data_IF_466829019204
#
_entry.id   IF_466829019204
#
_cell.length_a   1.000
_cell.length_b   1.000
_cell.length_c   1.000
_cell.angle_alpha   90.00
_cell.angle_beta   90.00
_cell.angle_gamma   90.00
#
_symmetry.space_group_name_H-M   'P 1'
#
loop_
_entity.id
_entity.type
_entity.pdbx_description
1 polymer ?
#
# COMPACT_ATOMS: atom_id res chain seq x y z
N UNK A 1 -4.70 -20.35 19.69
CA UNK A 1 -5.25 -20.30 18.30
C UNK A 1 -6.14 -19.39 18.39
N UNK A 2 -6.45 -17.90 17.88
CA UNK A 2 -7.81 -17.30 18.31
C UNK A 2 -8.40 -16.81 16.82
N UNK A 3 -9.56 -16.60 16.79
CA UNK A 3 -9.93 -15.93 15.40
C UNK A 3 -10.32 -14.72 15.22
N UNK A 4 -9.41 -14.24 14.01
CA UNK A 4 -9.15 -12.94 13.66
C UNK A 4 -9.84 -12.19 12.80
N UNK A 5 -10.58 -11.31 12.70
CA UNK A 5 -10.75 -11.05 11.80
C UNK A 5 -10.32 -9.33 10.74
N UNK A 6 -9.37 -9.06 9.48
CA UNK A 6 -8.82 -8.31 9.16
C UNK A 6 -10.21 -7.26 8.52
N UNK A 7 -10.61 -6.14 8.71
CA UNK A 7 -10.85 -5.15 8.38
C UNK A 7 -10.41 -3.56 7.49
N UNK A 8 -10.41 -3.83 5.85
CA UNK A 8 -9.76 -2.73 5.22
C UNK A 8 -9.91 -3.02 4.27
N UNK A 9 -9.63 -2.18 3.11
CA UNK A 9 -9.77 -2.34 1.62
C UNK A 9 -9.22 -2.99 0.55
N UNK A 10 -9.63 -4.45 0.77
CA UNK A 10 -9.55 -5.22 0.16
C UNK A 10 -9.85 -5.81 -1.56
N UNK A 11 -11.00 -4.62 -1.83
CA UNK A 11 -11.81 -4.69 -3.48
C UNK A 11 -10.91 -3.73 -4.15
N UNK A 12 -10.15 -3.23 -3.87
CA UNK A 12 -9.52 -2.39 -5.02
C UNK A 12 -8.35 -2.75 -5.63
N UNK A 13 -8.41 -2.22 -7.04
CA UNK A 13 -7.28 -2.62 -8.14
C UNK A 13 -6.05 -2.56 -8.19
N UNK A 14 -5.45 -2.33 -7.01
CA UNK A 14 -4.25 -1.32 -6.59
C UNK A 14 -3.27 -2.87 -5.85
N UNK A 15 -2.18 -3.36 -6.55
CA UNK A 15 -1.31 -3.97 -5.96
C UNK A 15 -0.95 -4.02 -4.62
N UNK A 16 -0.34 -2.74 -4.45
CA UNK A 16 -0.06 -2.95 -2.91
C UNK A 16 -0.96 -2.65 -2.19
N UNK A 17 -2.11 -2.53 -2.23
CA UNK A 17 -3.59 -2.22 -1.69
C UNK A 17 -3.86 -4.25 -1.22
N UNK A 18 -3.84 -5.37 -2.60
CA UNK A 18 -3.55 -6.62 -2.55
C UNK A 18 -2.80 -7.14 -1.27
N UNK A 19 -1.35 -6.64 -1.91
CA UNK A 19 -0.38 -7.44 -0.77
C UNK A 19 -0.31 -7.07 0.45
N UNK A 20 -0.57 -6.15 1.14
CA UNK A 20 -0.36 -6.28 2.43
C UNK A 20 -1.69 -6.57 2.98
N UNK A 21 -2.59 -6.66 2.29
CA UNK A 21 -3.49 -7.47 3.35
C UNK A 21 -3.26 -8.77 3.20
N UNK A 22 -2.92 -9.38 2.01
CA UNK A 22 -1.77 -10.81 1.82
C UNK A 22 -0.76 -10.59 2.86
N UNK A 23 -0.03 -9.82 2.98
CA UNK A 23 1.05 -9.86 3.93
C UNK A 23 0.81 -10.14 5.60
N UNK A 24 -0.29 -8.82 5.97
CA UNK A 24 -0.79 -9.58 7.30
C UNK A 24 -1.52 -11.11 7.15
N UNK A 25 -2.43 -11.19 6.48
CA UNK A 25 -3.07 -12.62 6.64
C UNK A 25 -2.10 -13.87 6.76
N UNK A 26 -1.13 -13.37 5.61
CA UNK A 26 0.11 -14.54 6.01
C UNK A 26 1.10 -14.49 7.22
N UNK A 27 1.26 -13.69 7.81
CA UNK A 27 2.00 -13.42 8.97
C UNK A 27 1.03 -13.70 10.30
N UNK A 28 0.07 -13.02 10.37
CA UNK A 28 -1.18 -13.93 11.21
C UNK A 28 -1.30 -15.25 11.13
N UNK A 29 -1.60 -15.77 10.15
CA UNK A 29 -1.88 -16.97 9.99
C UNK A 29 -0.75 -18.35 10.37
N UNK A 30 0.68 -17.37 9.87
CA UNK A 30 1.85 -18.14 10.45
C UNK A 30 2.03 -18.24 12.17
N UNK A 31 1.19 -17.12 12.72
CA UNK A 31 1.61 -17.46 14.22
C UNK A 31 0.51 -18.69 14.79
N UNK A 32 -0.34 -19.23 13.71
CA UNK A 32 -1.28 -20.45 13.85
C UNK A 32 -2.78 -19.64 14.63
N UNK A 33 -2.77 -18.27 14.10
CA UNK A 33 -4.49 -17.79 13.92
C UNK A 33 -5.45 -18.41 13.18
N UNK A 34 -6.93 -18.56 13.40
CA UNK A 34 -7.76 -18.38 12.29
C UNK A 34 -8.05 -17.41 11.76
N UNK A 35 -7.56 -16.98 10.74
CA UNK A 35 -7.67 -15.74 10.12
C UNK A 35 -8.73 -15.59 8.92
N UNK A 36 -9.39 -14.28 8.65
CA UNK A 36 -10.08 -14.04 8.06
C UNK A 36 -10.24 -12.73 7.39
N UNK A 37 -10.59 -12.37 6.29
CA UNK A 37 -10.65 -10.90 6.03
C UNK A 37 -12.22 -10.92 5.76
N UNK A 38 -12.75 -9.82 6.36
CA UNK A 38 -14.46 -9.35 6.32
C UNK A 38 -14.57 -8.70 5.37
N UNK A 39 -15.39 -9.64 4.66
CA UNK A 39 -16.01 -9.33 3.38
C UNK A 39 -17.05 -7.96 2.88
N UNK A 40 -16.77 -6.68 3.67
CA UNK A 40 -17.43 -5.93 4.24
C UNK A 40 -16.96 -4.41 2.57
N UNK A 41 -18.03 -4.38 1.96
CA UNK A 41 -18.28 -3.08 1.39
C UNK A 41 -18.98 -1.84 1.34
N UNK A 42 -18.63 -0.67 0.77
CA UNK A 42 -19.17 0.23 1.42
C UNK A 42 -20.10 0.32 -0.67
N UNK A 43 -21.03 0.78 -0.50
CA UNK A 43 -21.89 0.65 -1.47
C UNK A 43 -21.53 1.88 -2.31
N UNK A 44 -21.39 2.85 -1.64
CA UNK A 44 -20.85 4.32 -2.18
C UNK A 44 -19.37 4.36 -2.43
N UNK A 45 -18.79 3.56 -1.71
CA UNK A 45 -17.09 3.24 -2.51
C UNK A 45 -17.29 2.46 -3.51
N UNK A 46 -18.23 1.64 -3.68
CA UNK A 46 -18.35 0.50 -4.91
C UNK A 46 -18.87 1.56 -5.86
N UNK A 47 -19.82 2.26 -5.81
CA UNK A 47 -21.04 3.12 -7.11
C UNK A 47 -19.49 3.75 -7.11
N UNK A 48 -18.89 4.87 -6.23
CA UNK A 48 -18.02 5.30 -7.07
C UNK A 48 -16.70 4.91 -8.04
N UNK A 49 -16.47 3.70 -7.22
CA UNK A 49 -15.11 2.96 -8.45
C UNK A 49 -15.99 2.57 -9.24
N UNK A 50 -17.89 2.15 -9.59
CA UNK A 50 -17.86 1.76 -10.98
C UNK A 50 -17.38 3.29 -11.87
N UNK A 51 -18.48 3.93 -10.75
CA UNK A 51 -18.21 5.48 -12.11
C UNK A 51 -16.88 5.73 -12.77
N UNK A 52 -15.86 5.75 -11.82
CA UNK A 52 -14.56 5.70 -12.34
C UNK A 52 -14.18 4.83 -13.83
N UNK A 53 -14.58 3.79 -12.90
CA UNK A 53 -14.13 2.55 -13.98
C UNK A 53 -14.80 2.85 -15.37
N UNK A 54 -15.81 2.49 -15.70
CA UNK A 54 -16.98 2.35 -16.81
C UNK A 54 -17.63 3.65 -17.06
N UNK A 55 -17.92 4.90 -16.62
CA UNK A 55 -18.15 6.16 -17.28
C UNK A 55 -17.12 6.99 -17.37
N UNK A 56 -15.93 7.41 -16.74
CA UNK A 56 -15.04 8.06 -17.04
C UNK A 56 -14.08 7.87 -17.46
N UNK A 57 -14.05 6.74 -18.60
CA UNK A 57 -12.47 6.73 -19.21
C UNK A 57 -12.82 6.34 -20.65
N UNK A 58 -11.94 6.46 -21.02
CA UNK A 58 -11.98 5.84 -22.98
C UNK A 58 -12.73 4.43 -23.04
N UNK A 59 -13.53 4.22 -23.81
CA UNK A 59 -13.80 3.26 -23.97
C UNK A 59 -12.79 1.76 -24.78
N UNK A 60 -11.99 2.29 -25.48
CA UNK A 60 -11.07 1.41 -25.84
C UNK A 60 -10.21 0.83 -24.93
N UNK A 61 -10.22 1.52 -23.64
CA UNK A 61 -9.27 1.01 -22.59
C UNK A 61 -10.66 0.18 -21.24
N UNK A 62 -11.72 -0.29 -22.26
CA UNK A 62 -12.16 -1.30 -21.16
C UNK A 62 -11.59 -2.62 -21.18
N UNK A 63 -11.52 -3.12 -22.17
CA UNK A 63 -11.30 -4.62 -22.09
C UNK A 63 -10.05 -4.80 -21.59
N UNK A 64 -8.99 -4.20 -21.22
CA UNK A 64 -8.15 -4.01 -20.32
C UNK A 64 -8.36 -4.08 -18.79
N UNK A 65 -9.37 -2.98 -18.65
CA UNK A 65 -9.97 -2.71 -17.04
C UNK A 65 -10.87 -4.05 -16.60
N UNK A 66 -11.45 -4.93 -17.66
CA UNK A 66 -12.52 -5.92 -17.41
C UNK A 66 -11.53 -7.15 -17.22
N UNK A 67 -10.33 -7.03 -17.78
CA UNK A 67 -9.18 -8.58 -17.72
C UNK A 67 -8.74 -8.08 -16.40
N UNK A 68 -8.39 -6.77 -16.02
CA UNK A 68 -7.64 -6.69 -14.70
C UNK A 68 -8.70 -6.59 -13.75
N UNK A 69 -9.54 -6.66 -13.77
CA UNK A 69 -11.26 -6.87 -12.54
C UNK A 69 -10.73 -7.89 -12.41
N UNK A 70 -11.10 -9.16 -13.56
CA UNK A 70 -11.11 -10.70 -13.09
C UNK A 70 -10.02 -10.99 -12.66
N UNK A 71 -8.64 -10.32 -12.96
CA UNK A 71 -7.85 -11.23 -12.49
C UNK A 71 -7.54 -10.51 -10.80
N UNK A 72 -7.77 -9.64 -10.28
CA UNK A 72 -7.99 -9.44 -9.22
C UNK A 72 -9.08 -9.59 -8.15
N UNK A 73 -10.18 -9.91 -8.67
CA UNK A 73 -11.55 -10.71 -8.45
C UNK A 73 -11.14 -12.30 -7.76
N UNK A 74 -9.73 -12.79 -9.32
CA UNK A 74 -10.18 -14.12 -8.45
C UNK A 74 -8.36 -14.29 -7.57
N UNK A 75 -7.71 -13.42 -7.62
CA UNK A 75 -6.58 -13.04 -6.30
C UNK A 75 -7.41 -12.79 -5.03
N UNK A 76 -8.30 -12.57 -4.96
CA UNK A 76 -9.36 -12.47 -3.28
C UNK A 76 -9.86 -13.55 -3.28
N UNK A 77 -10.05 -14.08 -4.08
CA UNK A 77 -10.65 -15.77 -4.04
C UNK A 77 -9.18 -16.87 -3.03
N UNK A 78 -8.08 -16.17 -2.95
CA UNK A 78 -7.14 -17.15 -2.62
C UNK A 78 -7.35 -16.48 -1.07
N UNK A 79 -7.75 -15.51 -0.34
CA UNK A 79 -7.92 -14.84 0.89
C UNK A 79 -9.13 -15.81 1.27
N UNK A 80 -9.04 -16.15 2.52
CA UNK A 80 -10.41 -16.31 3.55
C UNK A 80 -11.12 -15.21 3.78
N UNK A 81 -12.65 -15.28 3.25
CA UNK A 81 -13.37 -14.43 4.04
C UNK A 81 -14.77 -14.55 4.63
N UNK A 82 -14.99 -13.75 5.07
CA UNK A 82 -16.73 -13.88 5.49
C UNK A 82 -17.45 -13.87 4.06
N UNK A 83 -18.49 -14.16 4.58
CA UNK A 83 -19.76 -14.07 3.44
C UNK A 83 -19.55 -12.20 3.39
N UNK A 84 -20.02 -12.08 2.21
CA UNK A 84 -20.28 -10.91 1.30
C UNK A 84 -21.44 -9.54 1.99
N UNK A 85 -21.03 -9.00 2.49
CA UNK A 85 -22.14 -8.05 3.61
C UNK A 85 -21.94 -5.96 3.29
N UNK A 86 -22.77 -5.17 3.19
CA UNK A 86 -23.17 -4.21 2.83
C UNK A 86 -23.15 -3.45 3.98
N UNK A 87 -23.58 -4.04 5.51
CA UNK A 87 -23.29 -3.46 6.70
C UNK A 87 -22.49 -4.01 7.46
N UNK A 88 -21.30 -3.89 8.37
CA UNK A 88 -20.54 -4.38 8.67
C UNK A 88 -21.01 -5.16 10.20
N UNK A 89 -22.62 -4.59 10.86
CA UNK A 89 -23.28 -5.22 11.89
C UNK A 89 -23.79 -6.29 10.96
N UNK A 90 -24.23 -6.73 9.43
CA UNK A 90 -24.23 -8.04 9.35
C UNK A 90 -23.19 -9.16 9.63
N UNK A 91 -22.29 -8.57 9.52
CA UNK A 91 -20.94 -10.01 9.69
C UNK A 91 -21.51 -11.00 10.69
N UNK A 92 -21.89 -12.24 10.33
CA UNK A 92 -22.10 -13.39 11.01
C UNK A 92 -21.49 -13.68 12.28
N UNK A 93 -20.07 -14.02 11.81
CA UNK A 93 -18.85 -13.88 12.93
C UNK A 93 -18.74 -13.33 13.60
N UNK A 94 -18.33 -13.83 14.81
CA UNK A 94 -17.93 -13.14 16.21
C UNK A 94 -16.26 -13.53 15.99
N UNK A 95 -15.04 -12.35 16.28
CA UNK A 95 -13.94 -12.55 16.26
C UNK A 95 -13.01 -12.57 17.81
N UNK A 96 -12.06 -12.98 18.13
CA UNK A 96 -11.68 -13.05 19.24
C UNK A 96 -11.02 -11.86 19.18
N UNK A 97 -10.61 -11.06 18.12
CA UNK A 97 -9.71 -9.79 17.90
C UNK A 97 -10.22 -9.33 16.07
N UNK A 98 -10.40 -8.20 15.76
CA UNK A 98 -10.49 -7.43 14.87
C UNK A 98 -9.24 -6.40 14.62
N UNK A 99 -8.43 -6.41 13.85
CA UNK A 99 -7.70 -5.85 12.72
C UNK A 99 -7.80 -5.02 11.73
N UNK A 100 -8.00 -3.33 12.21
CA UNK A 100 -8.36 -2.33 11.49
C UNK A 100 -6.90 -2.17 10.53
N UNK A 101 -7.42 -1.65 9.28
CA UNK A 101 -6.18 -1.32 8.58
C UNK A 101 -5.68 -2.75 7.70
N UNK A 102 -4.22 -2.96 7.30
CA UNK A 102 -3.29 -1.79 6.87
C UNK A 102 -3.74 -0.59 5.97
N UNK A 103 -3.21 0.33 5.42
CA UNK A 103 -3.75 1.18 4.44
C UNK A 103 -3.89 2.58 4.86
N UNK A 104 -4.81 3.24 4.15
CA UNK A 104 -5.44 4.57 4.01
C UNK A 104 -7.24 4.28 4.47
N UNK A 105 -7.21 3.38 5.61
CA UNK A 105 -8.83 2.76 5.90
C UNK A 105 -9.29 4.06 6.82
N UNK A 106 -8.41 4.95 7.13
CA UNK A 106 -8.77 6.75 8.03
C UNK A 106 -8.80 7.91 6.81
N UNK A 107 -8.60 7.49 5.98
CA UNK A 107 -8.72 8.59 5.03
C UNK A 107 -10.10 9.02 4.34
N UNK A 108 -10.75 9.32 5.44
CA UNK A 108 -12.04 9.54 4.99
C UNK A 108 -12.83 11.20 4.44
N UNK A 109 -11.82 11.80 4.28
CA UNK A 109 -11.83 13.08 3.39
C UNK A 109 -11.35 12.96 2.53
N UNK A 110 -11.16 11.31 1.65
CA UNK A 110 -11.31 11.37 0.16
C UNK A 110 -12.78 11.30 -0.38
N UNK A 111 -13.01 11.80 -1.52
CA UNK A 111 -14.51 11.85 -1.57
C UNK A 111 -14.85 10.56 -2.39
N UNK A 112 -13.51 9.48 -2.53
CA UNK A 112 -14.04 7.92 -2.86
C UNK A 112 -14.81 7.44 -1.90
N UNK A 113 -13.59 6.97 -0.78
CA UNK A 113 -14.32 6.43 0.51
C UNK A 113 -15.57 6.88 1.14
N UNK A 114 -15.67 8.34 1.26
CA UNK A 114 -16.36 9.00 1.96
C UNK A 114 -15.82 8.82 3.66
N UNK A 115 -16.88 8.86 4.66
CA UNK A 115 -16.73 8.71 5.66
C UNK A 115 -17.55 7.44 6.21
N UNK A 116 -17.33 6.57 6.76
CA UNK A 116 -17.07 5.06 7.22
C UNK A 116 -16.64 4.70 8.31
N UNK A 117 -17.41 5.02 9.46
CA UNK A 117 -17.01 4.41 10.59
C UNK A 117 -16.67 3.23 11.47
N UNK A 118 -17.13 2.10 10.08
CA UNK A 118 -16.83 0.94 10.43
C UNK A 118 -15.45 0.68 10.29
N UNK A 119 -14.57 1.50 9.53
CA UNK A 119 -12.85 1.17 9.59
C UNK A 119 -12.63 2.01 11.26
N UNK A 120 -13.63 2.65 11.69
CA UNK A 120 -12.76 2.70 13.18
C UNK A 120 -13.11 1.76 14.33
N UNK A 121 -13.87 0.72 13.66
CA UNK A 121 -14.17 -0.07 14.82
C UNK A 121 -15.60 -0.39 15.12
N UNK A 122 -16.46 0.97 14.55
CA UNK A 122 -18.14 0.65 14.63
C UNK A 122 -18.84 0.16 13.90
N UNK A 123 -19.74 -0.52 15.04
CA UNK A 123 -20.44 -2.11 14.35
C UNK A 123 -19.97 -3.16 14.79
N UNK A 124 -18.53 -3.43 14.70
CA UNK A 124 -17.80 -4.11 14.48
C UNK A 124 -18.50 -5.09 16.30
N UNK A 125 -18.22 -6.99 15.45
CA UNK A 125 -18.68 -8.29 16.19
C UNK A 125 -17.42 -8.22 16.80
N UNK A 126 -16.82 -8.00 17.96
CA UNK A 126 -15.65 -8.44 18.06
C UNK A 126 -15.36 -8.25 19.87
N UNK A 127 -14.29 -9.05 20.38
CA UNK A 127 -13.85 -9.05 21.74
C UNK A 127 -13.05 -8.12 22.28
N UNK A 128 -12.06 -7.83 20.71
CA UNK A 128 -10.95 -6.58 20.88
C UNK A 128 -11.22 -6.24 19.79
N UNK A 129 -10.72 -5.37 19.57
CA UNK A 129 -10.64 -4.36 17.98
C UNK A 129 -9.06 -3.39 18.29
N UNK A 130 -8.50 -3.78 17.26
CA UNK A 130 -7.06 -3.07 17.28
C UNK A 130 -6.83 -2.24 16.26
N UNK A 131 -5.94 -1.39 15.80
CA UNK A 131 -5.64 -1.25 14.40
C UNK A 131 -4.04 -1.52 14.11
N UNK A 132 -3.95 -2.06 13.04
CA UNK A 132 -2.73 -2.57 12.57
C UNK A 132 -2.07 -1.48 11.34
N UNK A 133 -0.81 -0.65 11.77
CA UNK A 133 -0.61 0.27 10.59
C UNK A 133 -1.75 1.19 9.59
N UNK A 134 -2.38 1.59 10.66
CA UNK A 134 -3.71 2.59 9.68
C UNK A 134 -3.15 3.54 9.50
N UNK A 135 -3.60 4.40 8.23
CA UNK A 135 -3.64 5.53 7.80
C UNK A 135 -4.39 6.70 7.58
N UNK A 136 -4.18 8.21 7.95
CA UNK A 136 -5.33 9.21 7.48
C UNK A 136 -4.60 9.94 6.14
N UNK A 137 -3.61 9.03 5.35
CA UNK A 137 -3.59 9.06 4.19
C UNK A 137 -2.32 10.72 4.40
N UNK A 138 -3.47 11.87 3.90
CA UNK A 138 -2.79 13.26 3.43
C UNK A 138 -3.12 14.45 4.46
N UNK A 139 -4.49 13.80 5.29
CA UNK A 139 -5.16 14.78 5.99
C UNK A 139 -4.04 14.90 7.12
N UNK A 140 -3.73 16.35 7.46
CA UNK A 140 -2.88 16.63 8.61
C UNK A 140 -3.47 17.03 9.54
N UNK A 141 -3.27 16.89 11.03
CA UNK A 141 -3.83 17.70 11.93
C UNK A 141 -4.49 18.88 12.08
N UNK A 142 -3.87 19.91 11.21
CA UNK A 142 -4.14 21.24 10.74
C UNK A 142 -5.96 21.64 10.71
N UNK A 143 -6.25 20.26 9.93
CA UNK A 143 -7.69 20.45 9.76
C UNK A 143 -8.44 19.66 10.38
N UNK A 144 -7.93 18.97 11.83
CA UNK A 144 -8.59 18.29 12.92
C UNK A 144 -9.22 17.08 12.91
N UNK A 145 -10.02 16.58 13.57
CA UNK A 145 -10.76 15.28 13.30
C UNK A 145 -12.15 15.25 14.24
N UNK A 146 -13.13 14.78 12.84
CA UNK A 146 -14.45 15.08 13.57
C UNK A 146 -15.02 14.43 14.88
N UNK A 147 -15.70 14.59 15.41
CA UNK A 147 -16.26 14.59 16.77
C UNK A 147 -16.46 12.83 16.73
N UNK A 148 -17.44 12.67 15.84
CA UNK A 148 -18.04 10.86 15.85
C UNK A 148 -16.07 10.15 15.51
N UNK A 149 -15.43 10.72 14.66
CA UNK A 149 -14.46 9.63 14.23
C UNK A 149 -13.40 9.69 16.12
N UNK A 150 -13.07 11.23 16.49
CA UNK A 150 -12.45 11.03 17.87
C UNK A 150 -13.40 9.99 19.05
N UNK A 151 -14.57 9.48 18.74
CA UNK A 151 -15.32 9.03 19.52
C UNK A 151 -15.25 7.52 19.30
N UNK A 152 -15.40 7.11 18.18
CA UNK A 152 -14.64 5.93 17.30
C UNK A 152 -13.47 5.22 17.44
N UNK A 153 -12.14 6.51 17.48
CA UNK A 153 -11.02 6.07 17.74
C UNK A 153 -10.55 5.58 19.18
N UNK A 154 -11.28 6.84 20.15
CA UNK A 154 -10.98 6.22 21.99
C UNK A 154 -11.30 4.35 21.89
N UNK A 155 -12.17 3.88 21.34
CA UNK A 155 -12.78 2.58 21.70
C UNK A 155 -11.72 1.69 21.06
N UNK A 156 -11.66 1.95 19.97
CA UNK A 156 -10.04 0.90 19.84
C UNK A 156 -9.43 0.72 20.58
N UNK A 157 -8.73 -0.54 21.36
CA UNK A 157 -8.42 -1.33 22.38
C UNK A 157 -6.53 -1.01 22.55
N UNK A 158 -6.36 -1.00 21.09
CA UNK A 158 -5.06 -0.63 20.32
C UNK A 158 -4.50 -0.22 19.68
N UNK A 159 -4.03 0.73 19.54
CA UNK A 159 -3.97 1.27 17.95
C UNK A 159 -1.95 1.45 17.87
N UNK A 160 -2.23 1.37 16.62
CA UNK A 160 -0.30 1.32 15.79
C UNK A 160 -1.02 1.85 14.45
N UNK A 161 -0.07 2.72 13.99
CA UNK A 161 -0.01 3.42 12.56
C UNK A 161 0.92 3.33 11.66
N UNK A 162 0.64 3.33 10.46
CA UNK A 162 2.31 3.16 9.67
C UNK A 162 2.97 5.10 9.82
N UNK A 163 2.80 5.41 9.93
CA UNK A 163 2.96 6.98 9.36
C UNK A 163 3.27 8.00 10.28
N UNK A 164 4.28 8.95 10.38
CA UNK A 164 4.02 10.38 11.18
C UNK A 164 3.15 11.21 11.00
N UNK A 165 2.60 11.74 10.06
CA UNK A 165 1.15 12.42 10.10
C UNK A 165 -0.24 11.64 11.04
N UNK A 166 -0.36 10.51 10.78
CA UNK A 166 -1.39 9.58 11.68
C UNK A 166 -1.35 9.67 12.52
N UNK A 167 0.46 9.25 13.56
CA UNK A 167 0.40 9.40 15.03
C UNK A 167 0.74 10.54 15.06
N UNK A 168 0.58 11.95 14.92
CA UNK A 168 0.33 13.44 14.82
C UNK A 168 -1.25 13.51 15.23
N UNK A 169 -2.04 13.19 14.17
CA UNK A 169 -3.58 13.17 13.83
C UNK A 169 -4.00 12.87 15.57
N UNK A 170 -3.38 11.27 15.55
CA UNK A 170 -3.85 10.58 17.02
C UNK A 170 -3.35 11.21 18.44
N UNK A 171 -2.10 11.95 18.37
CA UNK A 171 -1.78 12.65 19.57
C UNK A 171 -2.38 13.77 19.39
N UNK A 172 -2.51 14.68 18.81
CA UNK A 172 -3.76 15.66 18.55
C UNK A 172 -4.95 15.64 19.47
N UNK A 173 -5.72 14.05 19.60
CA UNK A 173 -6.57 13.82 20.20
C UNK A 173 -6.50 13.34 21.98
N UNK A 174 -5.45 13.18 22.18
CA UNK A 174 -4.84 12.72 23.30
C UNK A 174 -4.32 11.80 23.32
N UNK A 175 -4.29 10.66 22.54
CA UNK A 175 -4.21 9.30 22.33
C UNK A 175 -1.72 9.18 22.01
N UNK A 176 -1.44 8.16 22.41
CA UNK A 176 -0.05 8.08 21.75
C UNK A 176 -0.43 6.52 21.45
N UNK A 177 0.29 6.73 20.50
CA UNK A 177 0.05 5.31 19.31
C UNK A 177 2.16 4.78 19.28
N UNK A 178 1.95 3.13 18.92
CA UNK A 178 3.16 2.65 18.32
C UNK A 178 3.03 2.82 16.92
N UNK A 179 4.23 3.23 16.29
CA UNK A 179 4.42 3.55 15.09
C UNK A 179 5.11 2.00 14.12
N UNK A 180 4.69 1.34 13.43
CA UNK A 180 4.53 0.23 12.79
C UNK A 180 5.39 0.23 11.45
N UNK A 181 6.04 -0.99 10.93
CA UNK A 181 5.65 -1.01 9.19
C UNK A 181 4.50 -1.73 8.45
N UNK A 182 4.80 -1.14 6.58
CA UNK A 182 3.31 -1.69 6.20
C UNK A 182 3.86 -3.76 6.49
N UNK A 183 2.05 -3.91 6.56
CA UNK A 183 2.19 -5.48 6.39
C UNK A 183 3.23 -6.32 5.45
N UNK A 184 3.60 -5.17 4.22
CA UNK A 184 4.55 -5.96 3.09
C UNK A 184 5.91 -6.67 3.97
N UNK A 185 6.15 -6.05 4.77
CA UNK A 185 7.71 -6.20 5.31
C UNK A 185 7.65 -7.18 6.49
N UNK A 186 6.32 -7.75 6.95
CA UNK A 186 6.19 -8.81 8.02
C UNK A 186 6.92 -10.28 6.68
N UNK A 187 6.83 -10.43 5.88
CA UNK A 187 6.88 -11.74 5.43
C UNK A 187 7.96 -11.44 4.16
N UNK A 188 8.62 -12.43 3.57
CA UNK A 188 9.37 -12.54 2.47
C UNK A 188 8.97 -12.16 1.10
N UNK A 189 8.97 -11.98 0.47
CA UNK A 189 8.18 -10.65 -0.92
C UNK A 189 9.22 -12.09 -1.63
N UNK A 190 10.10 -12.92 -1.42
CA UNK A 190 10.63 -13.05 -1.91
C UNK A 190 9.66 -15.04 -2.44
N UNK A 191 9.44 -15.00 -1.74
CA UNK A 191 8.55 -16.71 -1.86
C UNK A 191 7.71 -16.46 -2.65
N UNK A 192 7.43 -15.59 -3.06
CA UNK A 192 5.97 -15.01 -3.38
C UNK A 192 6.49 -14.43 -5.45
N UNK A 193 7.14 -14.68 -5.82
CA UNK A 193 8.07 -14.68 -7.29
C UNK A 193 7.77 -15.87 -8.27
N UNK A 194 7.50 -15.01 -9.15
CA UNK A 194 6.64 -15.97 -10.28
C UNK A 194 7.68 -16.16 -11.48
N UNK A 195 7.81 -17.21 -12.06
CA UNK A 195 8.45 -17.03 -13.26
C UNK A 195 8.08 -16.14 -14.80
N UNK A 196 8.33 -14.97 -14.86
CA UNK A 196 8.69 -13.96 -15.61
C UNK A 196 10.49 -13.59 -16.41
N UNK A 197 9.78 -14.53 -17.37
CA UNK A 197 11.43 -14.35 -18.30
C UNK A 197 11.12 -12.64 -19.56
N UNK A 198 11.94 -12.14 -19.03
CA UNK A 198 12.29 -11.08 -19.22
C UNK A 198 13.91 -11.14 -20.16
N UNK A 199 14.02 -10.89 -21.53
CA UNK A 199 14.98 -11.16 -22.07
C UNK A 199 16.38 -9.98 -22.97
N UNK A 200 15.62 -8.99 -21.74
CA UNK A 200 16.25 -7.93 -21.95
C UNK A 200 16.48 -7.62 -20.32
N UNK A 201 17.54 -6.66 -19.90
CA UNK A 201 17.70 -5.42 -18.88
C UNK A 201 16.70 -4.48 -19.13
N UNK A 202 16.07 -4.30 -17.99
CA UNK A 202 14.56 -3.33 -17.96
C UNK A 202 15.21 -2.01 -16.32
N UNK A 203 14.29 -0.91 -16.91
CA UNK A 203 13.98 0.44 -15.92
C UNK A 203 12.33 -0.16 -15.62
N UNK A 204 12.16 -0.24 -14.77
CA UNK A 204 10.67 -0.75 -14.73
C UNK A 204 10.25 1.31 -14.12
N UNK A 205 9.28 1.45 -14.54
CA UNK A 205 8.06 2.52 -14.17
C UNK A 205 6.88 2.11 -13.60
N UNK A 206 6.97 2.52 -12.28
CA UNK A 206 6.08 2.38 -11.41
C UNK A 206 4.93 3.95 -11.08
N UNK A 207 4.10 4.16 -11.93
CA UNK A 207 3.66 5.39 -11.47
C UNK A 207 3.17 6.27 -13.25
N UNK A 208 2.77 7.38 -12.52
CA UNK A 208 2.18 8.31 -13.29
C UNK A 208 2.70 9.99 -13.21
N UNK A 209 2.99 10.61 -14.45
CA UNK A 209 2.34 12.02 -13.80
C UNK A 209 3.94 12.45 -13.93
N UNK A 210 4.88 12.38 -15.09
CA UNK A 210 6.17 12.33 -14.77
C UNK A 210 6.29 13.93 -15.68
N UNK A 211 7.48 14.80 -15.02
CA UNK A 211 7.59 15.82 -16.56
C UNK A 211 7.87 15.83 -17.37
N UNK A 212 7.72 16.06 -18.44
CA UNK A 212 8.63 16.05 -19.85
C UNK A 212 10.07 16.02 -19.88
N UNK A 213 10.67 16.96 -18.90
CA UNK A 213 12.02 16.92 -18.63
C UNK A 213 12.89 15.73 -18.47
N UNK A 214 11.74 15.15 -17.05
CA UNK A 214 12.38 13.54 -16.78
C UNK A 214 12.10 12.78 -17.37
N UNK A 215 11.26 12.55 -18.49
CA UNK A 215 10.71 12.08 -19.60
C UNK A 215 12.03 11.28 -20.28
N UNK A 216 12.40 12.98 -20.58
CA UNK A 216 13.44 12.74 -22.04
C UNK A 216 14.74 12.36 -21.30
N UNK A 217 15.25 12.58 -20.00
CA UNK A 217 16.19 11.97 -18.88
C UNK A 217 16.11 10.56 -18.62
N UNK A 218 15.72 10.04 -18.46
CA UNK A 218 14.88 8.30 -18.53
C UNK A 218 15.10 7.64 -19.65
N UNK A 219 14.72 8.73 -20.85
CA UNK A 219 14.59 7.36 -21.59
C UNK A 219 16.25 7.90 -22.49
N UNK A 220 16.92 8.26 -22.64
CA UNK A 220 18.21 9.29 -23.04
C UNK A 220 18.90 7.93 -21.96
N UNK A 221 18.96 8.43 -20.50
CA UNK A 221 19.43 7.19 -19.66
C UNK A 221 19.48 5.52 -20.50
N UNK A 222 18.00 5.20 -20.31
CA UNK A 222 17.94 3.67 -20.71
C UNK A 222 18.15 3.56 -22.14
N UNK A 223 18.19 4.22 -22.76
CA UNK A 223 19.19 3.76 -24.54
C UNK A 223 20.62 3.72 -24.19
N UNK A 224 21.04 4.93 -23.37
CA UNK A 224 22.45 4.73 -22.90
C UNK A 224 23.28 3.44 -22.83
N UNK A 225 22.35 2.87 -21.44
CA UNK A 225 22.58 1.79 -20.73
C UNK A 225 21.64 0.64 -21.69
N UNK A 226 21.24 0.49 -22.81
CA UNK A 226 20.37 -0.48 -23.31
C UNK A 226 19.41 -1.06 -22.74
N UNK A 227 18.60 -0.41 -22.35
CA UNK A 227 17.24 -0.94 -20.92
C UNK A 227 16.11 -0.47 -21.79
N UNK A 228 15.47 -1.61 -21.88
CA UNK A 228 13.70 -1.20 -22.05
C UNK A 228 13.36 -0.23 -20.63
N UNK A 229 12.03 0.35 -21.43
CA UNK A 229 11.39 0.77 -20.32
C UNK A 229 10.03 -0.23 -20.27
N UNK A 230 9.89 -0.43 -19.05
CA UNK A 230 8.41 -1.33 -18.65
C UNK A 230 7.68 -0.55 -17.74
N UNK A 231 6.67 0.21 -18.09
CA UNK A 231 5.54 0.06 -17.34
C UNK A 231 4.47 -0.89 -16.56
N UNK A 232 3.82 -0.70 -15.58
CA UNK A 232 3.58 -2.22 -14.87
C UNK A 232 2.18 -1.72 -13.91
N UNK A 233 0.63 -1.85 -14.47
CA UNK A 233 -0.45 -1.51 -13.80
C UNK A 233 -0.51 0.25 -14.45
N UNK A 234 -0.07 1.09 -14.96
CA UNK A 234 -0.42 2.01 -15.60
C UNK A 234 0.16 2.53 -17.27
N UNK A 235 -0.67 3.13 -17.70
CA UNK A 235 -0.56 3.24 -19.37
C UNK A 235 0.41 4.54 -19.27
N UNK A 236 1.71 3.91 -19.79
CA UNK A 236 2.55 5.25 -20.34
C UNK A 236 3.20 5.27 -21.26
N UNK A 237 2.82 6.08 -22.51
CA UNK A 237 2.76 6.14 -23.55
C UNK A 237 4.39 6.38 -23.99
N UNK A 238 5.54 6.40 -23.02
CA UNK A 238 6.51 7.05 -23.20
C UNK A 238 7.46 5.78 -22.96
N UNK A 239 6.99 4.98 -22.38
CA UNK A 239 7.77 3.91 -22.10
C UNK A 239 7.23 2.49 -23.11
N UNK A 240 8.68 1.37 -23.44
CA UNK A 240 8.64 0.82 -24.79
C UNK A 240 7.25 -0.45 -24.46
N UNK A 241 7.23 -0.54 -23.04
CA UNK A 241 6.52 -1.92 -22.87
C UNK A 241 5.32 -1.21 -21.89
N UNK A 242 4.16 -1.82 -22.26
CA UNK A 242 2.65 -1.52 -21.07
C UNK A 242 2.33 -2.79 -20.54
N UNK A 243 2.59 -3.07 -19.57
CA UNK A 243 2.20 -4.61 -18.98
C UNK A 243 0.71 -4.02 -17.87
N UNK A 244 -0.35 -4.06 -18.33
CA UNK A 244 -1.34 -3.41 -17.67
C UNK A 244 -2.29 -4.22 -17.35
N UNK A 245 -2.41 -5.67 -17.09
CA UNK A 245 -2.82 -6.81 -16.89
C UNK A 245 -1.90 -7.58 -15.78
N UNK A 246 -0.74 -7.30 -15.67
CA UNK A 246 -0.11 -8.04 -14.09
C UNK A 246 -1.07 -8.65 -12.95
N UNK A 247 -1.05 -9.35 -12.61
CA UNK A 247 -1.71 -9.81 -11.11
C UNK A 247 -0.37 -9.21 -10.19
N UNK A 248 -0.70 -9.23 -8.62
CA UNK A 248 -0.24 -8.74 -7.44
C UNK A 248 1.46 -9.35 -7.38
N UNK A 249 1.40 -11.13 -8.02
CA UNK A 249 2.68 -11.56 -7.99
C UNK A 249 3.54 -11.05 -9.27
N UNK A 250 2.72 -11.15 -10.39
CA UNK A 250 3.89 -10.72 -11.40
C UNK A 250 3.89 -9.43 -11.44
N UNK A 251 3.55 -8.65 -10.56
CA UNK A 251 3.72 -7.36 -9.96
C UNK A 251 4.96 -6.84 -9.45
N UNK A 252 4.62 -7.71 -8.21
CA UNK A 252 5.96 -8.50 -7.12
C UNK A 252 7.30 -8.54 -8.49
N UNK A 253 7.70 -9.58 -8.94
CA UNK A 253 8.13 -10.01 -9.82
C UNK A 253 9.00 -9.14 -10.83
N UNK A 254 7.82 -8.28 -11.21
CA UNK A 254 8.08 -7.15 -12.15
C UNK A 254 9.65 -6.23 -11.58
N UNK A 255 9.10 -5.66 -10.39
CA UNK A 255 9.71 -4.65 -9.38
C UNK A 255 11.49 -5.48 -8.55
N UNK A 256 11.15 -7.00 -9.10
CA UNK A 256 12.27 -7.89 -8.26
C UNK A 256 13.37 -8.13 -9.57
N UNK A 257 12.67 -8.35 -10.65
CA UNK A 257 14.07 -8.44 -11.41
C UNK A 257 13.66 -7.30 -12.28
N UNK A 258 13.96 -5.67 -11.81
CA UNK A 258 14.57 -4.69 -12.78
C UNK A 258 15.67 -4.38 -12.12
N UNK A 259 16.53 -3.56 -12.52
CA UNK A 259 17.50 -3.07 -12.97
C UNK A 259 17.57 -1.72 -12.53
N UNK A 260 16.75 -0.92 -12.84
CA UNK A 260 16.28 0.32 -12.23
C UNK A 260 14.67 0.17 -11.76
N UNK A 261 14.32 0.89 -10.71
CA UNK A 261 13.01 1.54 -10.78
C UNK A 261 12.50 2.89 -10.45
N UNK A 262 11.55 3.42 -11.38
CA UNK A 262 11.77 4.77 -10.98
C UNK A 262 9.93 4.52 -10.63
N UNK A 263 9.73 5.31 -9.40
CA UNK A 263 8.39 5.59 -8.79
C UNK A 263 7.71 6.58 -8.57
N UNK A 264 6.14 6.74 -8.61
CA UNK A 264 5.96 7.71 -7.88
C UNK A 264 5.03 6.92 -6.59
N UNK A 265 4.49 5.96 -6.46
CA UNK A 265 3.84 5.37 -5.45
C UNK A 265 4.46 5.06 -4.56
N UNK A 266 3.79 4.67 -3.00
CA UNK A 266 4.37 4.28 -1.83
C UNK A 266 4.86 2.64 -1.92
N UNK A 267 3.49 2.02 -2.70
CA UNK A 267 4.10 0.71 -2.56
C UNK A 267 5.28 0.11 -3.28
N UNK A 268 5.84 1.13 -4.62
CA UNK A 268 6.84 1.13 -5.69
C UNK A 268 8.19 1.51 -4.98
N UNK A 269 8.36 2.57 -3.92
CA UNK A 269 9.14 2.56 -3.13
C UNK A 269 9.51 1.46 -1.65
N UNK A 270 8.22 0.93 -1.19
CA UNK A 270 8.15 -0.35 -0.46
C UNK A 270 9.23 -1.55 -1.16
N UNK A 271 8.66 -1.74 -2.40
CA UNK A 271 8.74 -2.75 -2.88
C UNK A 271 10.45 -3.09 -3.51
N UNK A 272 10.42 -1.44 -3.98
CA UNK A 272 11.97 -0.87 -4.24
C UNK A 272 13.30 -1.28 -2.79
N UNK A 273 12.46 -1.16 -1.88
CA UNK A 273 13.28 -1.42 -0.80
C UNK A 273 13.39 -2.45 -0.28
N UNK A 274 12.10 -3.62 -0.01
CA UNK A 274 12.40 -5.18 -0.13
C UNK A 274 13.42 -6.32 -0.83
N UNK A 275 12.91 -5.56 -1.88
CA UNK A 275 14.03 -6.06 -3.64
C UNK A 275 15.47 -5.38 -3.39
N UNK A 276 15.25 -4.03 -2.59
CA UNK A 276 17.05 -3.78 -2.75
C UNK A 276 17.78 -2.85 -4.13
N UNK A 277 16.94 -2.59 -4.44
CA UNK A 277 16.75 -1.69 -5.89
C UNK A 277 17.25 -1.02 -6.19
N UNK A 278 17.84 -0.14 -7.33
CA UNK A 278 18.19 1.03 -7.29
C UNK A 278 17.11 1.77 -7.71
N UNK A 279 16.84 2.48 -7.36
CA UNK A 279 15.29 3.27 -7.61
C UNK A 279 15.52 4.99 -6.79
N UNK A 280 14.73 5.87 -7.74
CA UNK A 280 14.44 7.12 -7.55
C UNK A 280 12.91 7.15 -7.09
N UNK A 281 12.85 7.58 -5.79
CA UNK A 281 10.89 8.08 -5.69
C UNK A 281 10.63 9.64 -6.13
N UNK A 282 10.09 9.59 -6.78
CA UNK A 282 9.69 11.00 -7.71
C UNK A 282 8.46 11.60 -6.62
N UNK A 283 8.92 12.65 -5.76
CA UNK A 283 7.66 13.55 -4.59
C UNK A 283 6.91 14.28 -4.89
N UNK A 284 5.45 13.71 -5.35
CA UNK A 284 4.85 14.96 -5.71
C UNK A 284 4.02 15.24 -4.03
N UNK A 285 3.63 16.91 -4.47
CA UNK A 285 2.81 17.22 -2.99
C UNK A 285 1.83 16.33 -2.12
N UNK A 286 1.30 15.70 -2.69
CA UNK A 286 -0.21 14.67 -2.46
C UNK A 286 0.88 13.68 -1.88
N UNK A 287 1.76 13.16 -2.12
CA UNK A 287 2.49 11.80 -1.52
C UNK A 287 3.85 12.23 -0.34
N UNK A 288 3.89 13.18 -0.14
CA UNK A 288 4.82 13.90 1.07
C UNK A 288 4.61 13.40 2.32
N UNK A 289 3.09 13.77 2.30
CA UNK A 289 2.68 12.82 3.96
C UNK A 289 2.95 11.49 4.02
N UNK A 290 2.59 10.69 3.04
CA UNK A 290 2.59 9.52 2.85
C UNK A 290 4.21 9.20 2.91
N UNK A 291 4.68 9.37 2.39
CA UNK A 291 6.27 8.59 2.35
C UNK A 291 7.30 9.25 3.09
N UNK A 292 6.97 10.59 3.44
CA UNK A 292 7.70 11.08 4.17
C UNK A 292 8.29 10.68 5.52
N UNK A 293 7.60 9.89 5.83
CA UNK A 293 7.95 8.92 7.03
C UNK A 293 8.86 7.77 7.16
N UNK A 294 7.92 6.59 6.07
CA UNK A 294 9.49 5.80 5.79
C UNK A 294 10.37 5.90 5.74
N UNK A 295 10.50 7.16 4.57
CA UNK A 295 11.88 7.66 4.28
C UNK A 295 12.59 8.38 5.45
N UNK A 296 11.88 9.18 6.61
CA UNK A 296 12.82 9.43 7.79
C UNK A 296 12.94 8.39 8.40
N UNK A 297 12.29 7.55 8.90
CA UNK A 297 12.62 6.13 9.68
C UNK A 297 13.70 5.30 9.45
N UNK A 298 13.46 5.43 8.01
CA UNK A 298 14.88 4.52 7.14
C UNK A 298 15.62 4.90 7.22
N UNK A 299 15.88 6.46 7.20
CA UNK A 299 17.05 6.93 7.27
C UNK A 299 17.82 7.01 5.74
N UNK A 300 16.74 7.32 4.96
CA UNK A 300 17.36 7.28 3.45
C UNK A 300 17.39 8.39 2.86
N UNK A 301 18.62 8.75 2.83
CA UNK A 301 19.61 9.96 2.47
C UNK A 301 18.48 10.76 1.27
N UNK A 302 18.68 12.34 1.83
CA UNK A 302 18.23 12.64 0.37
C UNK A 302 18.77 13.07 -1.06
N UNK A 303 19.48 12.34 -1.39
CA UNK A 303 19.97 11.35 -2.85
C UNK A 303 18.72 10.56 -3.18
N UNK A 304 18.03 10.04 -2.36
CA UNK A 304 16.87 9.35 -2.22
C UNK A 304 16.05 10.04 -3.05
N UNK A 305 15.93 10.77 -3.04
CA UNK A 305 14.62 12.05 -3.67
C UNK A 305 14.62 13.01 -4.69
N UNK A 306 13.91 12.86 -5.26
CA UNK A 306 13.96 13.96 -6.62
C UNK A 306 12.88 15.27 -5.85
N UNK A 307 13.59 16.59 -6.59
CA UNK A 307 12.50 17.42 -6.07
C UNK A 307 12.24 18.27 -7.81
N UNK A 308 11.66 18.76 -8.12
CA UNK A 308 11.61 19.49 -9.45
C UNK A 308 12.65 19.63 -9.85
N UNK A 309 13.75 20.43 -9.16
CA UNK A 309 14.77 21.18 -9.61
C UNK A 309 15.84 20.27 -9.35
N UNK A 310 15.54 18.84 -9.47
CA UNK A 310 17.07 17.45 -8.88
C UNK A 310 16.89 17.01 -10.06
N UNK A 311 18.10 16.68 -10.93
CA UNK A 311 18.46 15.30 -11.95
C UNK A 311 18.42 14.42 -11.52
N UNK A 312 17.13 13.72 -12.03
CA UNK A 312 16.62 12.31 -11.52
C UNK A 312 17.15 10.82 -11.80
N UNK A 313 17.75 11.40 -13.12
CA UNK A 313 19.37 10.00 -13.16
C UNK A 313 20.42 10.41 -12.17
N UNK A 314 21.03 11.56 -11.92
CA UNK A 314 22.27 11.30 -10.48
C UNK A 314 21.49 10.77 -9.07
N UNK A 315 19.82 11.13 -8.66
CA UNK A 315 19.43 10.89 -7.57
C UNK A 315 19.02 9.29 -8.24
N UNK A 316 18.79 8.76 -9.36
CA UNK A 316 18.73 7.20 -9.56
C UNK A 316 20.02 6.03 -9.51
N UNK A 317 20.85 7.07 -9.72
CA UNK A 317 22.24 6.12 -9.60
C UNK A 317 23.10 6.81 -8.21
N UNK A 318 22.72 7.41 -7.37
CA UNK A 318 22.58 7.76 -6.18
C UNK A 318 23.14 6.07 -5.39
N UNK A 319 24.23 6.13 -4.81
CA UNK A 319 24.44 5.18 -3.77
C UNK A 319 23.46 4.73 -2.46
N UNK A 320 23.01 3.73 -2.18
CA UNK A 320 21.84 3.29 -1.21
C UNK A 320 22.31 2.01 -0.59
N UNK A 321 22.89 2.23 0.57
CA UNK A 321 23.17 1.98 1.80
C UNK A 321 21.80 0.52 2.37
N UNK A 322 21.94 -0.47 1.61
CA UNK A 322 21.12 -1.27 2.28
C UNK A 322 21.27 -2.18 3.35
N UNK A 323 22.86 -1.64 4.14
CA UNK A 323 22.84 -2.65 5.24
C UNK A 323 22.48 -0.95 6.44
N UNK A 324 22.68 -0.54 6.07
CA UNK A 324 21.87 0.48 7.24
C UNK A 324 20.47 0.59 7.13
N UNK A 325 20.07 0.60 6.05
CA UNK A 325 18.69 0.88 5.83
C UNK A 325 18.23 -0.13 6.37
N UNK A 326 18.18 -1.55 6.38
CA UNK A 326 17.77 -2.74 6.56
C UNK A 326 18.06 -3.16 7.93
N UNK A 327 19.28 -2.74 8.69
CA UNK A 327 19.62 -2.50 10.15
C UNK A 327 18.29 -1.74 10.76
N UNK A 328 18.08 -0.62 10.39
CA UNK A 328 16.47 0.20 11.11
C UNK A 328 14.95 -0.34 10.27
N UNK A 329 15.67 -1.02 9.36
CA UNK A 329 14.15 -1.90 8.83
C UNK A 329 13.50 -3.04 10.00
N UNK A 330 14.65 -3.84 10.02
CA UNK A 330 14.76 -4.74 10.81
C UNK A 330 13.93 -4.60 12.43
N UNK A 331 14.59 -3.62 12.97
CA UNK A 331 13.97 -2.89 13.90
C UNK A 331 13.02 -2.93 13.79
N UNK A 332 12.08 -1.91 13.11
CA UNK A 332 11.02 -1.88 13.01
C UNK A 332 10.10 -2.63 12.79
N UNK A 333 10.28 -4.03 11.57
CA UNK A 333 9.94 -5.17 11.31
C UNK A 333 10.11 -6.34 12.70
N UNK A 334 10.83 -6.01 13.81
CA UNK A 334 10.53 -6.54 14.74
C UNK A 334 9.93 -6.08 15.78
N UNK A 335 9.62 -4.62 15.95
CA UNK A 335 8.52 -3.90 16.75
C UNK A 335 6.98 -3.93 16.56
N UNK A 336 7.00 -4.18 14.92
CA UNK A 336 5.69 -4.41 13.88
C UNK A 336 5.23 -6.07 14.59
N UNK A 337 6.45 -6.79 14.67
CA UNK A 337 5.58 -8.05 15.05
C UNK A 337 5.61 -8.27 16.41
N UNK A 338 6.11 -7.67 17.34
CA UNK A 338 5.85 -7.58 18.82
C UNK A 338 4.78 -7.25 19.10
N UNK A 339 4.21 -6.29 18.82
CA UNK A 339 2.72 -5.55 18.75
C UNK A 339 1.72 -6.38 18.01
N UNK A 340 1.83 -6.90 16.70
CA UNK A 340 0.79 -8.15 16.89
C UNK A 340 0.75 -9.12 17.63
N UNK A 341 1.98 -9.76 18.38
CA UNK A 341 1.35 -10.73 19.03
C UNK A 341 1.58 -10.18 20.23
N UNK A 342 1.94 -9.50 21.11
CA UNK A 342 1.37 -8.99 21.96
C UNK A 342 -0.30 -8.78 22.18
N UNK A 343 -1.02 -8.35 20.91
CA UNK A 343 -2.38 -7.43 20.78
C UNK A 343 -3.15 -8.45 20.58
N UNK A 344 -2.74 -9.73 19.79
CA UNK A 344 -3.89 -10.71 19.17
C UNK A 344 -3.17 -11.89 19.77
#
# INVERSE_FOLDING_TARGET
MKSVGILTFHHGHNYGGFLQVYSLYKYLSSLGHNVKIINYFNPIDEKNKFRMTYLNRNIFNLPVHIRRKKIFDNFLLMLPTTDKVCSIEEVEENFDTVVLGSDEVWNFYNPMFGKDLSYFGQGVKSSKIISYAASFGTRTPEYGIDEDVKEAIKKIDSISVRDINSNEMIESIGLNVEIVADPTFLIDQKDHLVDIKTNEDYLLFYGFMLHEGDIRLIKDFARENNLKIISVGYKNRWCDLNILDANPFEWNTYVHNAKYVVTTMFHGLVYSIIHEKQFVFVMNDYRRYKVGYLMKYLKLDSSTYYHENDNIIDKMLSHIDYKFINSNLNELIANSKEFLIREI
#
